data_IF_945911844841
#
_entry.id   IF_945911844841
#
_cell.length_a   1.000
_cell.length_b   1.000
_cell.length_c   1.000
_cell.angle_alpha   90.00
_cell.angle_beta   90.00
_cell.angle_gamma   90.00
#
_symmetry.space_group_name_H-M   'P 1'
#
loop_
_entity.id
_entity.type
_entity.pdbx_description
1 polymer ?
#
# COMPACT_ATOMS: atom_id res chain seq x y z
N UNK A 1 -56.12 -8.67 44.92
CA UNK A 1 -55.05 -8.86 44.61
C UNK A 1 -54.00 -9.65 45.36
N UNK A 2 -53.89 -11.04 45.17
CA UNK A 2 -53.10 -11.81 45.83
C UNK A 2 -51.10 -11.53 45.98
N UNK A 3 -50.80 -11.33 47.18
CA UNK A 3 -48.70 -10.98 46.54
C UNK A 3 -48.54 -12.89 46.04
N UNK A 4 -47.23 -12.34 45.02
CA UNK A 4 -46.61 -13.43 44.60
C UNK A 4 -45.77 -14.18 45.31
N UNK A 5 -45.57 -15.71 44.95
CA UNK A 5 -44.68 -16.75 45.96
C UNK A 5 -43.40 -15.96 45.64
N UNK A 6 -42.47 -16.75 47.18
CA UNK A 6 -41.32 -16.28 47.21
C UNK A 6 -40.54 -16.94 46.44
N UNK A 7 -39.46 -16.43 45.69
CA UNK A 7 -38.19 -17.21 44.68
C UNK A 7 -37.15 -18.11 45.63
N UNK A 8 -37.47 -19.04 44.80
CA UNK A 8 -35.96 -20.42 45.53
C UNK A 8 -35.00 -19.79 44.94
N UNK A 9 -33.75 -19.49 46.23
CA UNK A 9 -32.63 -19.58 45.64
C UNK A 9 -31.76 -20.74 45.63
N UNK A 10 -31.52 -20.87 44.22
CA UNK A 10 -30.64 -22.06 43.85
C UNK A 10 -29.03 -21.81 44.20
N UNK A 11 -28.60 -22.26 45.14
CA UNK A 11 -27.30 -22.74 45.42
C UNK A 11 -26.11 -23.33 44.72
N UNK A 12 -25.11 -22.41 44.12
CA UNK A 12 -24.05 -23.39 44.43
C UNK A 12 -23.44 -24.20 43.00
N UNK A 13 -22.69 -24.34 42.43
CA UNK A 13 -21.61 -24.81 41.82
C UNK A 13 -20.52 -24.28 41.57
N UNK A 14 -19.06 -24.54 42.48
CA UNK A 14 -17.75 -24.59 42.81
C UNK A 14 -17.36 -25.21 41.82
N UNK A 15 -16.37 -24.67 41.10
CA UNK A 15 -15.45 -25.23 39.81
C UNK A 15 -14.22 -25.82 40.60
N UNK A 16 -13.39 -26.75 40.38
CA UNK A 16 -12.41 -27.00 40.69
C UNK A 16 -11.46 -26.08 40.63
N UNK A 17 -9.76 -25.82 41.09
CA UNK A 17 -8.39 -25.48 41.19
C UNK A 17 -7.75 -26.12 40.20
N UNK A 18 -7.43 -25.48 38.65
CA UNK A 18 -6.39 -26.98 38.13
C UNK A 18 -5.27 -25.47 38.42
N UNK A 19 -4.49 -26.74 38.96
CA UNK A 19 -2.69 -26.28 39.42
C UNK A 19 -1.81 -27.05 38.09
N UNK A 20 -1.19 -26.84 37.82
CA UNK A 20 0.16 -27.37 36.91
C UNK A 20 0.45 -26.02 35.87
N UNK A 21 1.62 -25.12 36.26
CA UNK A 21 2.58 -25.14 36.32
C UNK A 21 2.85 -25.65 34.66
N UNK A 22 4.18 -24.57 34.11
CA UNK A 22 5.79 -24.68 33.55
C UNK A 22 6.10 -23.89 33.39
N UNK A 23 7.05 -23.28 33.95
CA UNK A 23 7.95 -22.45 33.15
C UNK A 23 8.62 -22.89 31.75
N UNK A 24 8.87 -22.13 30.75
CA UNK A 24 9.88 -22.59 30.42
C UNK A 24 10.52 -20.70 29.49
N UNK A 25 11.37 -20.63 30.02
CA UNK A 25 12.22 -19.69 29.79
C UNK A 25 12.91 -19.96 28.03
N UNK A 26 12.82 -19.09 27.44
CA UNK A 26 14.44 -19.10 26.44
C UNK A 26 14.48 -19.95 25.22
N UNK A 27 15.20 -19.31 24.04
CA UNK A 27 15.57 -20.24 22.99
C UNK A 27 15.67 -20.74 21.49
N UNK A 28 15.23 -19.75 20.69
CA UNK A 28 15.44 -21.14 19.53
C UNK A 28 15.47 -19.54 18.54
N UNK A 29 16.43 -18.75 18.11
CA UNK A 29 16.81 -18.36 16.94
C UNK A 29 17.99 -18.25 16.40
N UNK A 30 18.87 -19.12 16.01
CA UNK A 30 20.22 -18.83 14.87
C UNK A 30 20.25 -20.26 14.82
N UNK A 31 21.49 -20.33 13.39
CA UNK A 31 21.81 -21.58 12.68
C UNK A 31 21.50 -22.53 12.13
N UNK A 32 21.43 -22.06 10.54
CA UNK A 32 21.24 -22.81 9.79
C UNK A 32 22.33 -22.04 8.19
N UNK A 33 23.31 -22.45 9.36
CA UNK A 33 24.64 -22.21 7.59
C UNK A 33 25.08 -23.38 7.27
N UNK A 34 24.83 -23.73 6.20
CA UNK A 34 25.47 -24.72 5.37
C UNK A 34 26.02 -24.54 4.00
N UNK A 35 27.18 -24.70 3.88
CA UNK A 35 27.52 -25.12 2.85
C UNK A 35 28.76 -23.85 2.06
N UNK A 36 29.56 -23.58 2.02
CA UNK A 36 31.03 -22.88 1.08
C UNK A 36 31.48 -23.70 0.33
N UNK A 37 31.11 -24.02 -1.01
CA UNK A 37 31.42 -24.75 -2.27
C UNK A 37 33.21 -23.94 -2.67
N UNK A 38 34.20 -24.50 -2.90
CA UNK A 38 35.54 -24.61 -3.29
C UNK A 38 35.37 -24.63 -4.89
N UNK A 39 35.45 -23.99 -5.08
CA UNK A 39 36.05 -23.88 -6.77
C UNK A 39 36.45 -22.12 -7.58
N UNK A 40 37.34 -22.18 -8.07
CA UNK A 40 38.61 -23.16 -8.81
C UNK A 40 39.31 -21.66 -9.39
N UNK A 41 41.01 -21.70 -8.86
CA UNK A 41 41.29 -20.47 -9.75
C UNK A 41 41.95 -20.74 -11.67
N UNK A 42 41.42 -19.36 -12.07
CA UNK A 42 41.86 -19.36 -13.17
C UNK A 42 42.25 -17.75 -13.66
N UNK A 43 43.98 -17.79 -13.54
CA UNK A 43 44.63 -16.91 -14.02
C UNK A 43 44.69 -15.69 -14.43
N UNK A 44 45.11 -14.73 -14.76
CA UNK A 44 45.71 -13.39 -15.18
C UNK A 44 45.89 -13.15 -16.51
N UNK A 45 45.73 -12.37 -16.86
CA UNK A 45 45.80 -11.61 -18.48
C UNK A 45 45.78 -9.94 -18.08
N UNK A 46 46.86 -8.91 -17.90
CA UNK A 46 46.35 -7.81 -17.96
C UNK A 46 46.51 -6.96 -19.31
N UNK A 47 45.08 -6.52 -19.29
CA UNK A 47 44.57 -5.27 -20.94
C UNK A 47 44.98 -3.92 -20.38
N UNK A 48 45.14 -3.31 -21.04
CA UNK A 48 45.64 -1.67 -21.19
C UNK A 48 44.61 -1.10 -20.46
N UNK A 49 44.80 -0.60 -19.26
CA UNK A 49 43.93 0.90 -19.16
C UNK A 49 43.82 1.49 -19.68
N UNK A 50 42.38 1.84 -20.47
CA UNK A 50 41.82 3.40 -20.92
C UNK A 50 41.62 4.15 -19.82
N UNK A 51 41.61 4.99 -19.31
CA UNK A 51 41.52 6.24 -18.25
C UNK A 51 40.68 6.97 -18.41
N UNK A 52 39.17 7.35 -18.81
CA UNK A 52 38.25 8.01 -19.01
C UNK A 52 37.06 7.58 -19.38
N UNK A 53 36.37 7.05 -18.21
CA UNK A 53 34.95 6.79 -18.01
C UNK A 53 34.57 6.62 -16.41
N UNK A 54 34.86 7.21 -15.48
CA UNK A 54 34.53 6.97 -14.49
C UNK A 54 33.56 8.17 -13.22
N UNK A 55 31.97 8.46 -14.28
CA UNK A 55 30.86 8.70 -13.80
C UNK A 55 29.84 8.75 -13.95
N UNK A 56 29.36 7.36 -14.09
CA UNK A 56 27.69 6.71 -14.48
C UNK A 56 27.52 5.81 -13.17
N UNK A 57 28.45 5.26 -12.60
CA UNK A 57 28.20 4.27 -11.52
C UNK A 57 27.99 4.60 -10.05
N UNK A 58 28.18 5.79 -9.49
CA UNK A 58 27.73 6.26 -8.09
C UNK A 58 25.72 6.36 -8.14
N UNK A 59 25.20 6.69 -8.91
CA UNK A 59 23.61 7.32 -9.05
C UNK A 59 23.06 6.36 -9.07
N UNK A 60 23.66 5.13 -9.31
CA UNK A 60 22.97 3.68 -9.29
C UNK A 60 22.53 3.22 -7.83
N UNK A 61 23.92 3.10 -7.40
CA UNK A 61 23.99 2.71 -6.19
C UNK A 61 23.02 3.25 -4.82
N UNK A 62 22.67 4.55 -5.18
CA UNK A 62 22.56 5.97 -3.85
C UNK A 62 20.76 5.63 -4.18
N UNK A 63 19.96 5.24 -5.50
CA UNK A 63 18.86 4.79 -5.47
C UNK A 63 18.59 3.32 -4.64
N UNK A 64 19.37 2.46 -5.22
CA UNK A 64 19.45 0.94 -4.62
C UNK A 64 19.19 1.13 -2.63
N UNK A 65 19.99 2.39 -2.21
CA UNK A 65 20.25 2.02 -0.67
C UNK A 65 18.88 2.57 -0.16
N UNK A 66 18.54 3.46 -0.34
CA UNK A 66 17.42 4.40 -0.38
C UNK A 66 16.05 3.66 -0.37
N UNK A 67 16.07 2.63 -1.55
CA UNK A 67 15.02 1.83 -1.70
C UNK A 67 15.09 0.53 -0.57
N UNK A 68 16.14 0.15 -0.48
CA UNK A 68 16.56 -1.22 1.25
C UNK A 68 16.27 -0.46 2.60
N UNK A 69 16.85 0.71 3.03
CA UNK A 69 16.09 1.71 3.79
C UNK A 69 14.73 1.91 3.91
N UNK A 70 14.09 2.40 3.03
CA UNK A 70 12.80 2.64 3.01
C UNK A 70 11.55 1.44 3.06
N UNK A 71 12.56 0.10 2.34
CA UNK A 71 11.55 -0.91 3.06
C UNK A 71 11.56 -1.37 4.36
N UNK A 72 12.69 -1.41 5.05
CA UNK A 72 13.12 -1.65 6.19
C UNK A 72 12.37 -1.08 7.07
N UNK A 73 12.55 0.44 7.31
CA UNK A 73 11.64 1.06 8.10
C UNK A 73 10.04 0.64 7.58
N UNK A 74 9.55 0.57 6.94
CA UNK A 74 8.38 0.22 6.14
C UNK A 74 8.00 -1.09 7.20
N UNK A 75 8.61 -2.14 7.18
CA UNK A 75 8.72 -3.18 7.48
C UNK A 75 8.77 -3.52 9.38
N UNK A 76 9.42 -2.50 9.37
CA UNK A 76 9.69 -2.04 11.18
C UNK A 76 8.30 -1.44 11.70
N UNK A 77 7.81 -0.79 10.95
CA UNK A 77 6.41 0.10 11.01
C UNK A 77 5.49 -1.59 11.04
N UNK A 78 5.31 -2.29 10.04
CA UNK A 78 4.58 -3.57 10.39
C UNK A 78 4.32 -4.24 11.42
N UNK A 79 5.91 -4.60 11.72
CA UNK A 79 6.12 -5.66 12.62
C UNK A 79 6.09 -4.82 14.55
N UNK A 80 6.12 -3.43 14.34
CA UNK A 80 5.62 -3.28 15.31
C UNK A 80 3.90 -3.02 15.75
N UNK A 81 3.11 -2.57 14.40
CA UNK A 81 1.74 -2.36 14.72
C UNK A 81 1.09 -4.33 14.98
N UNK A 82 1.61 -5.27 13.91
CA UNK A 82 1.39 -6.63 14.60
C UNK A 82 2.11 -6.51 16.09
N UNK A 83 2.77 -6.66 16.55
CA UNK A 83 3.28 -6.92 18.06
C UNK A 83 2.09 -5.71 18.64
N UNK A 84 1.88 -4.92 18.47
CA UNK A 84 0.42 -4.11 19.32
C UNK A 84 -0.37 -4.91 19.50
N UNK A 85 -0.83 -4.88 18.04
CA UNK A 85 -2.45 -6.26 18.32
C UNK A 85 -2.55 -7.19 18.91
N UNK A 86 -1.46 -8.27 18.63
CA UNK A 86 -1.04 -9.10 19.18
C UNK A 86 -0.62 -9.38 20.74
N UNK A 87 -0.38 -7.97 21.30
CA UNK A 87 -0.56 -7.83 22.41
C UNK A 87 -1.78 -7.92 23.41
N UNK A 88 -2.47 -7.42 22.69
CA UNK A 88 -4.12 -7.08 23.03
C UNK A 88 -4.86 -8.62 23.00
N UNK A 89 -4.05 -9.50 22.50
CA UNK A 89 -4.75 -11.04 22.68
C UNK A 89 -5.15 -11.44 20.89
N UNK A 90 -5.14 -10.71 19.77
CA UNK A 90 -5.79 -10.54 18.46
C UNK A 90 -4.65 -11.00 17.82
N UNK A 91 -5.15 -11.98 16.81
CA UNK A 91 -3.96 -12.45 15.42
C UNK A 91 -4.49 -11.69 14.23
N UNK A 92 -3.37 -11.31 13.85
CA UNK A 92 -3.31 -10.31 12.45
C UNK A 92 -2.31 -11.01 11.61
N UNK A 93 -3.01 -11.09 9.99
CA UNK A 93 -2.01 -12.04 8.75
C UNK A 93 -1.48 -9.90 8.24
N UNK A 94 -0.22 -9.84 8.36
CA UNK A 94 0.79 -8.92 7.74
C UNK A 94 0.77 -9.53 5.90
N UNK A 95 -0.13 -8.69 5.28
CA UNK A 95 0.33 -9.17 3.75
C UNK A 95 1.56 -8.51 2.94
N UNK A 96 2.50 -9.64 2.31
CA UNK A 96 3.15 -8.36 1.19
C UNK A 96 2.19 -8.01 0.10
N UNK A 97 3.16 -6.23 -0.20
CA UNK A 97 2.37 -5.40 -0.72
C UNK A 97 3.50 -5.48 -1.98
N UNK A 98 3.07 -5.71 -3.62
CA UNK A 98 3.99 -5.71 -4.74
C UNK A 98 3.41 -4.13 -5.23
N UNK A 99 2.68 -3.40 -5.50
CA UNK A 99 2.64 -1.53 -5.42
C UNK A 99 1.64 -1.24 -5.12
N UNK A 100 1.90 0.15 -4.92
CA UNK A 100 1.27 1.16 -4.42
C UNK A 100 0.98 2.53 -5.64
N UNK A 101 -0.54 2.50 -5.67
CA UNK A 101 -0.89 4.10 -6.29
C UNK A 101 -1.61 4.89 -5.90
N UNK A 102 -1.72 5.81 -6.63
CA UNK A 102 -3.14 6.89 -6.84
C UNK A 102 -3.61 6.78 -8.07
N UNK A 103 -5.02 6.32 -8.03
CA UNK A 103 -5.49 6.44 -9.68
C UNK A 103 -6.77 7.61 -9.68
N UNK A 104 -6.94 8.60 -10.05
CA UNK A 104 -8.54 9.61 -10.38
C UNK A 104 -9.14 9.08 -11.24
N UNK A 105 -10.53 9.27 -10.42
CA UNK A 105 -11.65 9.15 -11.09
C UNK A 105 -12.25 10.74 -11.40
N UNK A 106 -12.16 11.12 -12.84
CA UNK A 106 -12.93 11.88 -13.19
C UNK A 106 -13.89 11.89 -13.36
N UNK A 107 -14.85 10.96 -13.68
CA UNK A 107 -15.98 10.53 -14.23
C UNK A 107 -16.88 11.49 -13.40
N UNK A 108 -16.50 11.88 -11.89
CA UNK A 108 -17.53 12.68 -11.41
C UNK A 108 -17.26 13.62 -11.27
N UNK A 109 -17.80 15.04 -10.63
CA UNK A 109 -18.20 16.30 -10.53
C UNK A 109 -16.81 16.64 -10.20
N UNK A 110 -16.20 16.13 -9.44
CA UNK A 110 -14.97 16.14 -8.32
C UNK A 110 -14.16 15.20 -8.78
N UNK A 111 -12.73 15.41 -9.62
CA UNK A 111 -11.70 14.64 -9.41
C UNK A 111 -11.75 13.92 -7.83
N UNK A 112 -11.56 12.47 -7.81
CA UNK A 112 -11.58 11.48 -6.71
C UNK A 112 -10.24 10.50 -6.78
N UNK A 113 -9.35 11.15 -5.64
CA UNK A 113 -8.02 9.84 -5.07
C UNK A 113 -8.96 8.62 -4.71
N UNK A 114 -8.46 7.49 -5.84
CA UNK A 114 -8.64 6.09 -5.59
C UNK A 114 -7.11 5.66 -5.15
N UNK A 115 -7.20 5.13 -4.09
CA UNK A 115 -5.99 4.35 -3.27
C UNK A 115 -6.00 2.76 -4.05
N UNK A 116 -5.16 2.91 -4.55
CA UNK A 116 -4.67 1.43 -5.19
C UNK A 116 -3.55 0.30 -4.12
N UNK A 117 -3.93 -0.79 -4.17
CA UNK A 117 -3.04 -1.38 -4.14
C UNK A 117 -2.92 -2.71 -4.77
N UNK A 118 -1.55 -3.56 -5.08
CA UNK A 118 -1.52 -4.89 -5.53
C UNK A 118 -0.83 -5.55 -4.66
N UNK A 119 -1.67 -6.33 -4.15
CA UNK A 119 -1.48 -7.51 -3.01
C UNK A 119 -0.81 -8.85 -3.32
N UNK A 120 0.38 -9.37 -2.75
CA UNK A 120 0.40 -10.61 -2.88
C UNK A 120 -0.15 -11.30 -2.05
N UNK A 121 -1.33 -11.66 -2.33
CA UNK A 121 -2.22 -12.69 -1.88
C UNK A 121 -3.08 -13.35 -2.86
N UNK A 122 -3.68 -14.59 -2.87
CA UNK A 122 -4.90 -14.96 -4.25
C UNK A 122 -5.96 -14.86 -3.18
N UNK A 123 -6.19 -13.92 -2.04
CA UNK A 123 -7.48 -14.19 -1.23
C UNK A 123 -8.23 -13.12 -2.06
N UNK A 124 -9.55 -13.38 -1.86
CA UNK A 124 -10.73 -12.55 -2.43
C UNK A 124 -10.81 -11.28 -1.98
N UNK A 125 -10.39 -10.11 -2.45
CA UNK A 125 -11.51 -8.97 -1.23
C UNK A 125 -12.07 -8.62 -1.16
N UNK A 126 -13.04 -8.66 -2.47
CA UNK A 126 -14.49 -8.68 -2.32
C UNK A 126 -15.31 -9.32 -1.09
N UNK A 127 -14.78 -9.95 -0.39
CA UNK A 127 -14.97 -10.37 1.22
C UNK A 127 -14.53 -9.58 2.36
N UNK A 128 -13.77 -8.74 1.80
CA UNK A 128 -13.04 -7.10 2.70
C UNK A 128 -14.66 -6.37 3.33
N UNK A 129 -15.02 -6.42 4.48
CA UNK A 129 -16.60 -5.70 4.73
C UNK A 129 -16.24 -4.61 5.51
N UNK A 130 -14.74 -4.33 5.64
CA UNK A 130 -14.43 -3.30 6.26
C UNK A 130 -13.01 -2.92 6.35
N UNK A 131 -12.64 -1.57 5.90
CA UNK A 131 -11.15 -1.07 6.23
C UNK A 131 -11.00 -0.05 7.41
N UNK A 132 -9.79 -0.18 8.51
CA UNK A 132 -9.78 0.89 8.85
C UNK A 132 -8.17 1.19 8.21
N UNK A 133 -8.06 2.37 8.76
CA UNK A 133 -6.86 3.23 8.26
C UNK A 133 -6.42 4.30 9.76
N UNK A 134 -4.62 3.60 9.98
CA UNK A 134 -4.09 3.84 11.03
C UNK A 134 -4.15 5.65 10.36
N UNK A 135 -3.70 6.97 11.29
CA UNK A 135 -3.13 8.12 11.55
C UNK A 135 -1.88 7.63 10.73
N UNK A 136 -1.65 8.83 9.66
CA UNK A 136 -0.07 8.55 9.06
C UNK A 136 0.44 9.19 9.71
N UNK A 137 1.52 8.79 8.93
CA UNK A 137 3.40 9.18 9.50
C UNK A 137 4.05 9.54 8.45
N UNK A 138 4.83 10.68 8.68
CA UNK A 138 5.74 11.06 7.42
C UNK A 138 6.76 10.14 7.05
N UNK A 139 7.16 10.08 5.75
CA UNK A 139 7.70 8.93 5.37
C UNK A 139 8.68 9.96 4.97
N UNK A 140 9.88 8.98 5.63
CA UNK A 140 11.24 9.75 6.02
C UNK A 140 12.33 9.88 4.66
N UNK A 141 12.29 8.84 3.69
CA UNK A 141 12.65 9.12 2.51
C UNK A 141 12.10 9.33 1.11
N UNK A 142 10.96 10.02 1.52
CA UNK A 142 9.98 10.94 0.23
C UNK A 142 9.44 12.32 0.68
N UNK A 143 9.77 13.27 0.48
CA UNK A 143 8.91 14.48 0.76
C UNK A 143 7.37 14.25 0.39
N UNK A 144 6.42 14.54 1.01
CA UNK A 144 5.17 14.78 1.00
C UNK A 144 4.43 13.30 1.00
N UNK A 145 5.04 12.12 1.39
CA UNK A 145 4.13 11.31 1.42
C UNK A 145 4.14 10.91 2.67
N UNK A 146 3.28 9.93 2.80
CA UNK A 146 2.95 9.78 3.90
C UNK A 146 2.74 8.03 4.25
N UNK A 147 2.73 7.15 5.51
CA UNK A 147 2.69 6.02 5.51
C UNK A 147 1.27 5.57 5.98
N UNK A 148 0.78 4.77 6.27
CA UNK A 148 -0.47 4.49 6.84
C UNK A 148 -0.46 2.68 6.68
N UNK A 149 -1.09 2.58 8.22
CA UNK A 149 -1.81 1.01 8.79
C UNK A 149 -2.82 1.01 8.07
N UNK A 150 -2.84 -0.36 7.00
CA UNK A 150 -4.20 -0.54 6.36
C UNK A 150 -5.11 -1.95 7.04
N UNK A 151 -6.15 -1.56 8.03
CA UNK A 151 -6.38 -3.08 8.13
C UNK A 151 -8.06 -3.22 7.38
N UNK A 152 -7.30 -4.55 7.02
CA UNK A 152 -8.61 -5.47 6.56
C UNK A 152 -9.89 -6.37 7.07
N UNK A 153 -10.88 -5.68 7.64
CA UNK A 153 -11.61 -6.87 8.04
C UNK A 153 -12.58 -7.55 7.32
N UNK A 154 -12.27 -8.80 7.73
CA UNK A 154 -13.50 -9.91 6.94
C UNK A 154 -14.55 -10.41 8.12
N UNK A 155 -15.55 -11.53 7.64
CA UNK A 155 -16.15 -12.48 8.06
C UNK A 155 -15.42 -12.63 9.82
N UNK A 156 -16.51 -12.83 10.12
CA UNK A 156 -15.95 -13.02 12.22
C UNK A 156 -14.94 -14.13 12.42
N UNK A 157 -14.97 -15.26 11.36
CA UNK A 157 -14.38 -16.51 11.00
C UNK A 157 -12.72 -16.45 10.28
N UNK A 158 -12.47 -15.49 10.12
CA UNK A 158 -11.33 -15.13 9.52
C UNK A 158 -9.88 -13.99 10.18
N UNK A 159 -8.72 -14.21 10.29
CA UNK A 159 -7.93 -13.26 10.91
C UNK A 159 -7.86 -12.06 9.72
N UNK A 160 -8.12 -10.79 10.34
CA UNK A 160 -7.80 -9.62 9.96
C UNK A 160 -6.44 -9.36 9.12
N UNK A 161 -6.23 -8.81 8.36
CA UNK A 161 -5.19 -8.89 7.65
C UNK A 161 -4.52 -6.61 7.48
N UNK A 162 -3.47 -6.76 7.35
CA UNK A 162 -2.59 -5.93 8.06
C UNK A 162 -1.69 -5.63 6.51
N UNK A 163 -2.23 -4.23 5.84
CA UNK A 163 -1.26 -3.97 4.31
C UNK A 163 -0.89 -2.70 5.03
N UNK A 164 0.85 -1.93 4.49
CA UNK A 164 1.30 -0.95 4.84
C UNK A 164 0.39 -0.25 3.31
N UNK A 165 0.79 0.87 3.74
CA UNK A 165 0.30 2.35 2.56
C UNK A 165 1.10 3.00 2.62
N UNK A 166 1.44 3.36 0.99
CA UNK A 166 2.48 4.64 1.09
C UNK A 166 1.38 5.82 -0.20
N UNK A 167 0.93 6.84 0.62
CA UNK A 167 0.34 8.15 -0.61
C UNK A 167 1.11 9.06 -0.69
N UNK A 168 1.01 9.90 -1.95
CA UNK A 168 1.48 11.41 -1.96
C UNK A 168 0.27 12.45 -1.38
N UNK A 169 0.44 13.22 -0.39
CA UNK A 169 0.06 13.95 0.50
C UNK A 169 -0.66 15.08 -0.66
N UNK A 170 0.29 15.57 -1.85
CA UNK A 170 0.37 16.55 -2.78
C UNK A 170 0.07 16.41 -4.01
N UNK A 171 -0.78 15.16 -4.39
CA UNK A 171 -0.94 14.56 -5.54
C UNK A 171 -1.56 14.84 -6.64
N UNK A 172 -1.27 15.66 -7.64
CA UNK A 172 -2.04 16.24 -8.63
C UNK A 172 -1.87 15.74 -10.21
N UNK A 173 -2.60 15.89 -10.72
CA UNK A 173 -3.27 15.30 -11.92
C UNK A 173 -3.79 16.54 -13.35
N UNK A 174 -3.37 15.65 -14.61
CA UNK A 174 -4.04 16.87 -15.50
C UNK A 174 -4.75 16.45 -16.00
N UNK A 175 -5.96 17.30 -16.54
CA UNK A 175 -7.16 17.62 -16.81
C UNK A 175 -7.46 16.68 -18.32
N UNK A 176 -7.95 15.23 -18.81
CA UNK A 176 -8.05 14.29 -19.95
C UNK A 176 -8.41 15.56 -21.00
N UNK A 177 -7.95 15.65 -22.04
CA UNK A 177 -8.41 16.10 -22.84
C UNK A 177 -9.73 15.74 -23.70
N UNK A 178 -10.63 16.61 -23.60
CA UNK A 178 -11.76 15.91 -24.90
C UNK A 178 -11.94 16.26 -26.18
N UNK A 179 -11.30 15.27 -25.89
CA UNK A 179 -10.95 15.00 -27.88
C UNK A 179 -12.83 14.99 -28.72
N UNK A 180 -12.63 16.14 -29.03
CA UNK A 180 -13.85 16.61 -30.33
C UNK A 180 -14.32 15.40 -30.91
N UNK A 181 -15.08 14.76 -31.42
CA UNK A 181 -14.75 13.26 -31.87
C UNK A 181 -15.36 13.67 -33.45
N UNK A 182 -15.46 14.89 -33.43
CA UNK A 182 -15.85 15.42 -34.88
C UNK A 182 -14.38 15.87 -35.37
N UNK A 183 -13.27 15.75 -35.03
CA UNK A 183 -12.09 15.94 -35.52
C UNK A 183 -11.33 15.26 -35.95
N UNK A 184 -11.41 14.87 -37.37
CA UNK A 184 -10.96 14.12 -37.70
C UNK A 184 -9.35 14.28 -37.93
N UNK A 185 -8.24 12.49 -37.35
CA UNK A 185 -6.84 12.46 -36.93
C UNK A 185 -5.88 13.03 -37.86
N UNK A 186 -6.01 14.30 -38.18
CA UNK A 186 -4.68 14.56 -39.46
C UNK A 186 -3.28 14.40 -38.74
N UNK A 187 -2.85 12.97 -38.78
CA UNK A 187 -1.53 12.72 -39.59
C UNK A 187 -1.17 12.55 -40.67
N UNK A 188 -0.79 13.99 -41.21
CA UNK A 188 0.03 14.15 -42.52
C UNK A 188 0.02 15.32 -43.09
N UNK A 189 1.22 15.96 -43.01
CA UNK A 189 2.24 16.50 -43.59
C UNK A 189 2.05 18.00 -44.33
N UNK A 190 2.20 19.06 -43.90
CA UNK A 190 2.88 20.15 -44.79
C UNK A 190 1.50 20.85 -45.41
N UNK A 191 2.22 22.56 -45.41
CA UNK A 191 1.41 23.86 -46.58
C UNK A 191 -0.20 23.78 -46.44
N UNK A 192 -0.12 25.04 -45.73
CA UNK A 192 -0.12 26.55 -46.19
C UNK A 192 -0.92 27.52 -46.01
N UNK A 193 -0.79 28.30 -45.09
CA UNK A 193 -1.80 29.54 -45.43
C UNK A 193 -2.42 30.00 -44.14
N UNK A 194 -2.50 31.43 -43.74
CA UNK A 194 -3.73 31.46 -42.34
C UNK A 194 -4.93 32.40 -42.84
N UNK A 195 -6.11 32.33 -42.50
CA UNK A 195 -7.47 32.93 -42.18
C UNK A 195 -7.90 33.00 -41.10
N UNK A 196 -8.35 34.19 -40.74
CA UNK A 196 -8.69 34.59 -39.18
C UNK A 196 -10.48 33.84 -38.87
N UNK A 197 -10.76 33.31 -38.02
CA UNK A 197 -11.42 33.19 -37.37
C UNK A 197 -11.61 32.45 -35.54
N UNK A 198 -12.19 32.44 -34.51
CA UNK A 198 -12.68 31.57 -33.47
C UNK A 198 -11.92 31.10 -32.66
N UNK A 199 -11.55 31.21 -31.50
CA UNK A 199 -10.68 30.85 -30.35
C UNK A 199 -11.29 29.22 -30.17
N UNK A 200 -10.62 28.65 -30.62
CA UNK A 200 -10.88 26.86 -30.45
C UNK A 200 -9.39 26.95 -29.38
N UNK A 201 -9.00 26.61 -28.37
CA UNK A 201 -8.39 26.93 -28.01
C UNK A 201 -6.85 25.01 -28.15
N UNK A 202 -6.36 25.20 -29.04
CA UNK A 202 -5.69 24.07 -29.10
C UNK A 202 -4.32 23.97 -28.40
N UNK A 203 -4.62 24.32 -27.44
CA UNK A 203 -3.28 23.98 -25.86
C UNK A 203 -2.69 22.88 -26.22
N UNK A 204 -1.50 23.10 -26.99
CA UNK A 204 -0.30 21.97 -26.35
C UNK A 204 -0.28 20.83 -25.46
N UNK A 205 -0.70 20.19 -25.14
CA UNK A 205 -0.10 19.19 -24.05
C UNK A 205 0.57 19.90 -22.72
N UNK A 206 1.55 21.03 -23.52
CA UNK A 206 2.18 21.64 -22.15
C UNK A 206 1.82 22.68 -21.17
N UNK A 207 0.77 23.10 -21.42
CA UNK A 207 -0.17 24.15 -20.91
C UNK A 207 -1.37 23.99 -19.96
N UNK A 208 -1.36 22.60 -20.28
CA UNK A 208 -2.70 21.84 -19.26
C UNK A 208 -2.51 22.40 -17.66
N UNK A 209 -3.54 23.61 -17.13
CA UNK A 209 -3.34 23.56 -15.87
C UNK A 209 -3.27 22.22 -14.94
N UNK A 210 -2.77 22.07 -13.57
CA UNK A 210 -2.37 20.70 -13.01
C UNK A 210 -3.54 20.84 -11.77
N UNK A 211 -4.08 20.20 -11.68
CA UNK A 211 -5.44 19.77 -10.37
C UNK A 211 -4.86 19.13 -9.29
N UNK A 212 -4.80 19.59 -8.68
CA UNK A 212 -4.82 19.04 -7.00
C UNK A 212 -5.87 17.88 -7.24
N UNK A 213 -5.54 16.74 -6.72
CA UNK A 213 -6.66 15.98 -5.96
C UNK A 213 -6.08 15.50 -4.78
N UNK A 214 -7.35 16.20 -3.82
CA UNK A 214 -6.93 15.85 -2.23
C UNK A 214 -7.08 14.22 -2.16
N UNK A 215 -6.24 13.15 -1.54
CA UNK A 215 -6.41 12.07 -1.61
C UNK A 215 -7.34 12.15 0.37
N UNK A 216 -8.48 11.91 0.51
CA UNK A 216 -9.03 11.40 1.62
C UNK A 216 -8.90 10.06 2.33
N UNK A 217 -8.22 9.56 1.58
CA UNK A 217 -8.24 7.66 1.82
C UNK A 217 -9.90 6.91 2.18
N UNK A 218 -10.62 7.80 1.32
CA UNK A 218 -11.51 7.13 1.64
C UNK A 218 -12.03 5.94 0.16
N UNK A 219 -11.62 5.95 -1.09
CA UNK A 219 -11.50 5.26 -2.08
C UNK A 219 -10.72 4.24 -1.84
N UNK A 220 -10.77 3.03 -2.30
CA UNK A 220 -9.70 1.91 -2.47
C UNK A 220 -10.09 1.18 -3.11
N UNK A 221 -9.23 0.34 -4.24
CA UNK A 221 -9.44 -0.18 -5.42
C UNK A 221 -7.94 -1.22 -5.06
N UNK A 222 -8.05 -2.68 -4.30
CA UNK A 222 -7.73 -3.57 -4.00
C UNK A 222 -7.46 -4.48 -5.29
N UNK A 223 -5.79 -5.46 -5.37
CA UNK A 223 -5.86 -6.03 -6.51
C UNK A 223 -5.22 -7.02 -6.31
N UNK A 224 -5.50 -8.45 -6.67
CA UNK A 224 -5.10 -9.06 -6.02
C UNK A 224 -3.95 -10.25 -6.86
N UNK A 225 -3.01 -11.46 -6.44
CA UNK A 225 -2.13 -11.56 -7.76
C UNK A 225 -3.00 -12.42 -8.86
N UNK A 226 -4.49 -12.93 -8.73
CA UNK A 226 -5.01 -13.25 -9.82
C UNK A 226 -5.45 -11.83 -11.26
N UNK A 227 -4.93 -10.50 -10.79
CA UNK A 227 -5.54 -9.49 -11.16
C UNK A 227 -7.38 -8.93 -11.18
N UNK A 228 -7.38 -10.04 -9.44
CA UNK A 228 -9.06 -9.41 -9.35
C UNK A 228 -8.80 -8.38 -8.51
N UNK A 229 -10.11 -7.14 -9.27
CA UNK A 229 -10.22 -6.00 -8.55
C UNK A 229 -11.46 -5.93 -7.36
N UNK A 230 -10.93 -4.77 -6.00
CA UNK A 230 -12.02 -5.08 -5.19
C UNK A 230 -12.56 -3.19 -4.91
N UNK A 231 -13.69 -2.84 -5.43
CA UNK A 231 -13.64 -1.61 -4.92
C UNK A 231 -13.90 -1.32 -3.45
N UNK A 232 -13.49 -0.42 -2.26
CA UNK A 232 -14.27 -0.21 -1.29
C UNK A 232 -13.89 1.58 -1.50
N UNK A 233 -15.23 1.59 -0.24
CA UNK A 233 -15.36 2.85 0.18
C UNK A 233 -15.97 3.15 1.67
N UNK A 234 -15.36 3.89 2.33
CA UNK A 234 -15.35 4.05 3.50
C UNK A 234 -15.95 5.12 4.24
N UNK A 235 -17.18 5.06 4.57
CA UNK A 235 -18.34 6.32 5.03
C UNK A 235 -17.59 7.14 6.09
N UNK A 236 -16.86 6.32 7.10
CA UNK A 236 -16.67 6.70 8.74
C UNK A 236 -14.89 5.99 8.98
N UNK A 237 -14.00 7.34 9.33
CA UNK A 237 -12.92 6.64 10.33
C UNK A 237 -13.35 6.14 11.22
N UNK A 238 -13.10 4.61 11.87
CA UNK A 238 -12.35 4.43 13.21
C UNK A 238 -11.86 4.64 13.57
N UNK A 239 -10.99 5.28 14.82
CA UNK A 239 -9.58 4.94 15.33
C UNK A 239 -9.65 3.46 15.48
N UNK A 240 -8.58 3.00 15.80
CA UNK A 240 -7.62 1.95 15.63
C UNK A 240 -6.87 2.11 17.42
#
# INVERSE_FOLDING_TARGET
>A
MAPPPPRTRTRGRKLPPRAGATKRAAAAAAAAAKQVNHSDAVEKDPHVLDPDNESGDAVSMEVEQETADGKTWIQTNVDQEVARIRATGTSIEPLTVKNFGVVVDLSRKKPTAINRIEINSSFDFKKVQQIMVSPGIPYPYKENFDYVNVLLLVDKAQTPMLVPYLYDTKFKTQEPVEEDPDKPSSLSTASSSPSSSTLSSTATADQRPWIHVKNNLTEWLLVNTQHMRARHHIDEFHDI
#
